data_IF_634225163229
#
_entry.id   IF_634225163229
#
_cell.length_a   1.000
_cell.length_b   1.000
_cell.length_c   1.000
_cell.angle_alpha   90.00
_cell.angle_beta   90.00
_cell.angle_gamma   90.00
#
_symmetry.space_group_name_H-M   'P 1'
#
loop_
_entity.id
_entity.type
_entity.pdbx_description
1 polymer ?
#
# COMPACT_ATOMS: atom_id res chain seq x y z
N UNK A 1 -18.40 -5.50 -9.60
CA UNK A 1 -18.65 -3.78 -9.17
C UNK A 1 -18.67 -3.85 -7.64
N UNK A 2 -18.77 -2.90 -7.04
CA UNK A 2 -18.97 -2.66 -5.42
C UNK A 2 -20.54 -2.80 -4.91
N UNK A 3 -20.96 -3.17 -4.42
CA UNK A 3 -22.06 -3.75 -4.27
C UNK A 3 -22.55 -2.16 -3.03
N UNK A 4 -22.04 -2.17 -2.16
CA UNK A 4 -21.51 -0.93 -1.10
C UNK A 4 -20.13 -0.74 -0.57
N UNK A 5 -20.05 0.93 -0.22
CA UNK A 5 -18.81 1.35 -0.39
C UNK A 5 -18.53 2.09 1.29
N UNK A 6 -18.24 2.24 2.52
CA UNK A 6 -17.77 3.45 2.96
C UNK A 6 -16.90 3.25 3.68
N UNK A 7 -16.33 4.61 4.00
CA UNK A 7 -14.97 5.20 4.61
C UNK A 7 -15.10 5.41 5.83
N UNK A 8 -14.48 4.60 7.09
CA UNK A 8 -14.07 4.53 8.17
C UNK A 8 -13.04 5.22 8.48
N UNK A 9 -12.92 6.39 8.75
CA UNK A 9 -11.61 6.69 9.38
C UNK A 9 -10.23 6.92 7.91
N UNK A 10 -9.18 6.08 8.03
CA UNK A 10 -8.18 5.71 7.03
C UNK A 10 -8.31 4.64 6.10
N UNK A 11 -10.12 3.95 6.31
CA UNK A 11 -10.15 2.81 5.51
C UNK A 11 -11.38 2.84 4.68
N UNK A 12 -11.37 2.37 3.69
CA UNK A 12 -12.16 2.14 2.62
C UNK A 12 -12.47 0.79 2.52
N UNK A 13 -13.77 0.17 2.88
CA UNK A 13 -14.75 -0.40 3.07
C UNK A 13 -15.22 -0.83 1.59
N UNK A 14 -14.59 -1.81 0.93
CA UNK A 14 -16.33 -2.56 -0.03
C UNK A 14 -16.08 -3.82 0.15
N UNK A 15 -18.00 -3.97 -0.19
CA UNK A 15 -18.65 -5.25 -0.18
C UNK A 15 -18.65 -5.23 -1.84
N UNK A 16 -18.01 -6.47 -2.23
CA UNK A 16 -18.19 -6.60 -3.86
C UNK A 16 -19.61 -7.16 -3.67
N UNK A 17 -19.82 -7.31 -5.21
CA UNK A 17 -21.35 -8.11 -5.56
C UNK A 17 -21.28 -9.62 -5.42
N UNK A 18 -19.89 -9.70 -5.29
CA UNK A 18 -19.69 -11.62 -4.76
C UNK A 18 -19.81 -12.02 -3.36
N UNK A 19 -20.27 -10.88 -2.51
CA UNK A 19 -20.14 -11.29 -0.97
C UNK A 19 -18.33 -10.73 -0.37
N UNK A 20 -17.71 -10.78 -1.22
CA UNK A 20 -16.23 -10.62 -0.74
C UNK A 20 -16.11 -9.01 -0.12
N UNK A 21 -15.23 -8.70 0.53
CA UNK A 21 -15.29 -7.70 1.17
C UNK A 21 -13.41 -7.35 0.71
N UNK A 22 -13.28 -6.00 0.26
CA UNK A 22 -12.13 -5.48 -0.31
C UNK A 22 -11.95 -4.16 0.93
N UNK A 23 -10.55 -4.19 1.72
CA UNK A 23 -10.52 -3.39 2.54
C UNK A 23 -8.77 -2.60 2.08
N UNK A 24 -9.02 -1.37 1.62
CA UNK A 24 -7.67 -0.93 1.78
C UNK A 24 -7.67 0.67 2.36
N UNK A 25 -6.65 0.75 2.90
CA UNK A 25 -6.08 2.03 3.69
C UNK A 25 -5.77 3.64 2.42
N UNK A 26 -6.65 4.43 2.58
CA UNK A 26 -6.19 5.76 2.40
C UNK A 26 -4.91 6.60 3.04
N UNK A 27 -3.88 6.99 2.31
CA UNK A 27 -2.86 7.64 3.05
C UNK A 27 -2.86 8.85 2.62
N UNK A 28 -2.98 9.57 3.57
CA UNK A 28 -2.94 11.17 2.91
C UNK A 28 -1.11 11.58 2.47
N UNK A 29 -0.81 11.02 3.28
CA UNK A 29 0.42 10.86 2.62
C UNK A 29 1.53 9.77 2.57
N UNK A 30 1.27 9.49 0.84
CA UNK A 30 2.04 8.20 0.28
C UNK A 30 3.41 8.22 0.69
N UNK A 31 4.36 9.24 0.61
CA UNK A 31 5.39 8.70 0.96
C UNK A 31 5.47 7.89 2.45
N UNK A 32 4.92 8.26 3.13
CA UNK A 32 4.71 8.00 4.95
C UNK A 32 4.39 6.56 4.82
N UNK A 33 3.54 6.11 4.16
CA UNK A 33 2.79 5.03 3.95
C UNK A 33 4.25 3.98 3.03
N UNK A 34 4.87 4.19 2.30
CA UNK A 34 6.11 3.99 1.63
C UNK A 34 7.56 3.48 2.90
N UNK A 35 7.28 4.64 3.68
CA UNK A 35 8.61 4.46 4.57
C UNK A 35 7.84 3.19 5.69
N UNK A 36 6.79 3.23 6.03
CA UNK A 36 6.35 2.56 7.26
C UNK A 36 6.63 0.91 6.75
N UNK A 37 6.14 0.44 5.49
CA UNK A 37 6.26 -0.47 4.36
C UNK A 37 7.79 -1.00 5.06
N UNK A 38 8.53 -0.32 4.07
CA UNK A 38 9.98 0.32 3.60
C UNK A 38 10.86 -0.80 5.56
N UNK A 39 10.74 0.06 6.36
CA UNK A 39 10.81 0.15 7.63
C UNK A 39 10.62 -1.66 8.11
N UNK A 40 9.06 -1.75 8.06
CA UNK A 40 8.46 -3.08 8.53
C UNK A 40 9.71 -4.38 7.54
N UNK A 41 9.90 -4.35 6.64
CA UNK A 41 10.12 -5.24 5.36
C UNK A 41 11.32 -4.82 5.24
N UNK A 42 12.61 -4.23 6.31
CA UNK A 42 13.98 -3.95 6.29
C UNK A 42 14.67 -2.97 4.63
N UNK A 43 14.07 -2.70 4.27
CA UNK A 43 14.29 -1.79 3.11
C UNK A 43 15.33 -0.02 3.17
N UNK A 44 16.13 -0.08 2.53
CA UNK A 44 16.37 1.05 2.75
C UNK A 44 16.52 1.76 1.59
N UNK A 45 15.94 3.38 2.47
CA UNK A 45 15.30 3.95 1.42
C UNK A 45 16.31 5.65 1.29
N UNK A 46 16.47 5.75 -0.23
CA UNK A 46 17.23 7.50 0.24
C UNK A 46 15.99 8.80 -0.04
N UNK A 47 16.12 9.65 0.56
CA UNK A 47 15.19 10.49 1.36
C UNK A 47 15.43 11.55 -0.13
N UNK A 48 15.96 11.32 -1.11
CA UNK A 48 15.96 12.11 -2.30
C UNK A 48 15.07 11.77 -3.64
N UNK A 49 14.51 10.20 -3.05
CA UNK A 49 13.72 9.85 -3.99
C UNK A 49 12.04 10.40 -4.08
N UNK A 50 11.54 10.58 -5.09
CA UNK A 50 10.39 10.40 -5.23
C UNK A 50 9.40 9.41 -5.26
N UNK A 51 8.09 9.82 -4.84
CA UNK A 51 7.10 8.98 -4.38
C UNK A 51 6.73 7.86 -5.21
N UNK A 52 7.58 7.79 -6.81
CA UNK A 52 7.08 6.96 -7.93
C UNK A 52 8.12 6.07 -7.95
N UNK A 53 9.51 6.78 -7.64
CA UNK A 53 11.13 6.00 -7.68
C UNK A 53 11.05 5.24 -6.52
N UNK A 54 10.69 5.78 -5.30
CA UNK A 54 10.51 5.15 -3.72
C UNK A 54 9.66 3.93 -3.87
N UNK A 55 8.15 3.85 -4.40
CA UNK A 55 7.37 3.16 -4.89
C UNK A 55 7.58 1.58 -5.76
N UNK A 56 8.39 2.14 -7.00
CA UNK A 56 8.60 1.45 -7.88
C UNK A 56 10.13 0.40 -7.20
N UNK A 57 11.12 1.08 -6.32
CA UNK A 57 12.09 0.37 -5.85
C UNK A 57 11.85 -0.99 -4.72
N UNK A 58 10.79 -0.41 -4.00
CA UNK A 58 10.14 -0.80 -3.05
C UNK A 58 9.20 -2.04 -3.35
N UNK A 59 8.86 -1.92 -4.36
CA UNK A 59 7.75 -3.19 -5.05
C UNK A 59 9.10 -4.40 -5.43
N UNK A 60 10.21 -3.89 -6.28
CA UNK A 60 10.78 -4.54 -6.58
C UNK A 60 11.74 -5.14 -5.51
N UNK A 61 11.68 -5.26 -4.78
CA UNK A 61 12.69 -5.73 -3.89
C UNK A 61 11.51 -6.85 -3.11
N UNK A 62 10.27 -6.48 -2.40
CA UNK A 62 9.39 -7.29 -2.13
C UNK A 62 9.23 -8.31 -2.85
N UNK A 63 9.04 -8.30 -4.34
CA UNK A 63 8.98 -9.32 -5.22
C UNK A 63 10.24 -9.95 -5.12
N UNK A 64 11.30 -9.56 -5.18
CA UNK A 64 12.71 -10.66 -4.53
C UNK A 64 12.42 -10.85 -3.75
N UNK A 65 12.01 -11.16 -2.93
CA UNK A 65 11.66 -11.31 -1.33
C UNK A 65 10.97 -12.29 -0.96
N UNK A 66 9.93 -12.30 -2.23
CA UNK A 66 8.62 -13.75 -1.98
C UNK A 66 8.99 -14.74 -3.09
N UNK A 67 9.69 -13.93 -3.84
CA UNK A 67 10.57 -15.36 -4.98
C UNK A 67 11.31 -16.10 -4.08
N UNK A 68 12.14 -16.09 -3.27
CA UNK A 68 12.51 -16.42 -2.23
C UNK A 68 12.41 -17.41 -1.06
#
# INVERSE_FOLDING_TARGET
MAKKSVISGEYVVSVLDNGAIEIYRIYDNVKGALREIAEKEGFEYDPAWNTRQFGSKLVDFLNEKKNN
#
